data_IF_106893976470
#
_entry.id   IF_106893976470
#
_cell.length_a   1.000
_cell.length_b   1.000
_cell.length_c   1.000
_cell.angle_alpha   90.00
_cell.angle_beta   90.00
_cell.angle_gamma   90.00
#
_symmetry.space_group_name_H-M   'P 1'
#
loop_
_entity.id
_entity.type
_entity.pdbx_description
1 polymer ?
#
# COMPACT_ATOMS: atom_id res chain seq x y z
N UNK A 1 15.56 -29.14 -30.14
CA UNK A 1 16.23 -28.09 -29.63
C UNK A 1 15.15 -27.61 -28.54
N UNK A 2 15.86 -27.51 -27.64
CA UNK A 2 15.65 -26.92 -26.39
C UNK A 2 15.26 -25.68 -26.50
N UNK A 3 14.29 -25.53 -25.66
CA UNK A 3 13.76 -24.37 -24.82
C UNK A 3 13.01 -24.16 -23.94
N UNK A 4 12.91 -24.58 -22.45
CA UNK A 4 12.21 -24.30 -20.85
C UNK A 4 11.80 -22.75 -21.08
N UNK A 5 10.44 -23.01 -20.64
CA UNK A 5 10.20 -21.49 -20.28
C UNK A 5 9.65 -22.21 -18.92
N UNK A 6 10.78 -22.02 -17.91
CA UNK A 6 10.89 -21.61 -16.47
C UNK A 6 9.80 -20.95 -15.94
N UNK A 7 8.36 -20.97 -15.84
CA UNK A 7 7.58 -20.01 -15.21
C UNK A 7 7.94 -20.46 -13.89
N UNK A 8 8.08 -19.82 -12.80
CA UNK A 8 8.72 -19.37 -11.48
C UNK A 8 7.10 -19.31 -10.60
N UNK A 9 5.83 -20.14 -10.94
CA UNK A 9 4.73 -20.17 -10.05
C UNK A 9 5.24 -20.18 -8.56
N UNK A 10 4.84 -19.69 -7.99
CA UNK A 10 4.52 -19.69 -6.61
C UNK A 10 3.90 -21.06 -6.43
N UNK A 11 4.76 -21.67 -5.73
CA UNK A 11 3.99 -23.14 -5.37
C UNK A 11 3.47 -22.45 -4.26
N UNK A 12 2.14 -22.61 -4.12
CA UNK A 12 1.87 -22.00 -2.86
C UNK A 12 1.39 -24.01 -2.24
N UNK A 13 1.99 -23.96 -1.47
CA UNK A 13 2.53 -25.43 -0.81
C UNK A 13 1.36 -26.21 -0.62
N UNK A 14 -0.15 -25.52 -0.48
CA UNK A 14 -1.38 -26.22 -0.26
C UNK A 14 -2.09 -26.91 -1.27
N UNK A 15 -1.20 -26.81 -2.72
CA UNK A 15 -1.88 -27.46 -3.91
C UNK A 15 -1.39 -28.43 -4.31
N UNK A 16 -0.37 -29.09 -3.12
CA UNK A 16 0.30 -30.44 -2.75
C UNK A 16 -0.39 -31.49 -2.22
N UNK A 17 -1.01 -32.65 -2.67
CA UNK A 17 -2.29 -33.44 -2.44
C UNK A 17 -1.15 -34.48 -1.32
N UNK A 18 -2.10 -33.95 0.00
CA UNK A 18 -0.83 -34.61 1.36
C UNK A 18 -0.34 -36.00 1.23
N UNK A 19 -0.53 -37.02 0.85
CA UNK A 19 -0.41 -37.96 0.88
C UNK A 19 0.84 -38.85 0.15
N UNK A 20 1.42 -37.37 -1.38
CA UNK A 20 3.08 -37.32 -1.39
C UNK A 20 4.06 -37.05 -0.95
N UNK A 21 3.79 -36.46 0.42
CA UNK A 21 4.97 -35.81 0.89
C UNK A 21 5.85 -36.56 1.95
N UNK A 22 6.98 -36.00 1.75
CA UNK A 22 7.82 -36.88 2.84
C UNK A 22 7.29 -36.68 4.24
N UNK A 23 7.10 -37.40 5.22
CA UNK A 23 6.63 -37.12 6.38
C UNK A 23 7.12 -35.97 7.58
N UNK A 24 8.20 -35.78 7.17
CA UNK A 24 8.82 -34.36 7.67
C UNK A 24 7.82 -33.08 7.21
N UNK A 25 8.04 -33.28 5.34
CA UNK A 25 6.94 -32.24 5.02
C UNK A 25 5.55 -32.55 5.15
N UNK A 26 5.00 -33.14 5.86
CA UNK A 26 3.76 -33.44 5.80
C UNK A 26 3.33 -32.62 7.30
N UNK A 27 3.78 -32.86 8.30
CA UNK A 27 4.21 -32.32 9.64
C UNK A 27 4.52 -30.73 9.49
N UNK A 28 5.21 -30.33 8.48
CA UNK A 28 5.24 -29.37 8.51
C UNK A 28 4.01 -28.27 7.80
N UNK A 29 3.81 -28.86 7.23
CA UNK A 29 2.29 -28.61 6.10
C UNK A 29 1.00 -28.46 6.94
N UNK A 30 0.79 -29.40 8.09
CA UNK A 30 0.36 -29.17 9.18
C UNK A 30 -0.18 -28.43 9.55
N UNK A 31 1.41 -28.37 10.52
CA UNK A 31 1.77 -27.22 11.47
C UNK A 31 1.37 -26.15 10.77
N UNK A 32 1.85 -25.47 9.33
CA UNK A 32 1.71 -24.65 8.57
C UNK A 32 -0.06 -23.88 8.91
N UNK A 33 -1.07 -25.22 8.37
CA UNK A 33 -2.15 -25.30 8.19
C UNK A 33 -3.04 -24.40 9.64
N UNK A 34 -2.65 -24.60 10.55
CA UNK A 34 -2.82 -24.08 12.14
C UNK A 34 -2.35 -22.66 12.12
N UNK A 35 -1.48 -21.81 11.89
CA UNK A 35 -1.26 -20.56 11.99
C UNK A 35 -2.42 -20.18 11.14
N UNK A 36 -3.01 -19.00 12.48
CA UNK A 36 -3.74 -18.17 12.06
C UNK A 36 -3.56 -17.04 10.52
N UNK A 37 -4.05 -17.22 9.68
CA UNK A 37 -3.88 -16.37 8.51
C UNK A 37 -3.46 -14.62 8.90
N UNK A 38 -2.51 -14.20 8.26
CA UNK A 38 -2.25 -12.99 8.79
C UNK A 38 -3.30 -12.06 8.46
N UNK A 39 -3.65 -10.93 9.18
CA UNK A 39 -4.53 -9.95 8.89
C UNK A 39 -4.20 -8.89 7.75
N UNK A 40 -4.59 -9.02 6.79
CA UNK A 40 -4.40 -8.15 5.72
C UNK A 40 -5.73 -6.93 5.41
N UNK A 41 -5.15 -5.61 5.51
CA UNK A 41 -6.20 -4.66 4.96
C UNK A 41 -5.60 -3.35 3.67
N UNK A 42 -6.51 -3.38 2.94
CA UNK A 42 -5.92 -2.11 1.63
C UNK A 42 -6.66 -0.93 2.10
N UNK A 43 -5.49 -0.27 1.98
CA UNK A 43 -6.56 1.43 2.00
C UNK A 43 -5.49 1.89 1.11
N UNK A 44 -6.55 3.29 0.74
CA UNK A 44 -5.96 4.48 -0.04
C UNK A 44 -6.46 5.96 0.20
N UNK A 45 -4.97 5.79 0.21
CA UNK A 45 -4.83 7.77 0.62
C UNK A 45 -5.42 8.11 -0.37
N UNK A 46 -6.09 9.78 0.27
CA UNK A 46 -6.37 10.71 -0.84
C UNK A 46 -5.97 12.09 0.14
N UNK A 47 -4.57 12.68 -0.03
CA UNK A 47 -4.09 12.95 0.76
C UNK A 47 -5.03 15.03 -0.02
N UNK A 48 -5.14 14.77 -1.33
CA UNK A 48 -5.90 15.73 -1.50
C UNK A 48 -6.97 16.04 -1.17
N UNK A 49 -8.27 15.24 -0.73
CA UNK A 49 -9.25 15.04 -0.96
C UNK A 49 -9.84 14.90 -2.25
N UNK A 50 -10.73 15.31 -2.66
CA UNK A 50 -11.19 15.68 -3.87
C UNK A 50 -10.66 16.85 -4.74
N UNK A 51 -9.42 17.47 -4.22
CA UNK A 51 -8.86 18.65 -5.26
C UNK A 51 -8.67 18.22 -6.10
N UNK A 52 -8.58 18.91 -7.71
CA UNK A 52 -7.86 18.30 -8.56
C UNK A 52 -7.66 19.31 -9.64
N UNK A 53 -6.73 19.58 -10.57
CA UNK A 53 -6.49 20.56 -11.39
C UNK A 53 -7.44 19.97 -12.98
N UNK A 54 -7.81 18.99 -13.07
CA UNK A 54 -8.50 18.64 -14.13
C UNK A 54 -10.49 18.49 -13.76
N UNK A 55 -11.47 19.03 -14.28
CA UNK A 55 -12.84 18.92 -14.17
C UNK A 55 -13.05 18.03 -16.02
N UNK A 56 -13.10 16.43 -15.28
CA UNK A 56 -13.06 15.51 -16.05
C UNK A 56 -14.53 15.08 -16.03
N UNK A 57 -15.51 15.60 -17.60
CA UNK A 57 -16.89 14.88 -17.86
C UNK A 57 -17.48 14.34 -16.69
N UNK A 58 -16.64 13.04 -16.75
CA UNK A 58 -16.95 12.09 -15.98
C UNK A 58 -16.86 11.66 -14.61
N UNK A 59 -15.95 12.35 -14.13
CA UNK A 59 -15.32 12.29 -12.75
C UNK A 59 -16.62 13.10 -11.50
N UNK A 60 -17.21 11.43 -11.13
CA UNK A 60 -17.99 11.70 -10.07
C UNK A 60 -17.32 12.01 -8.57
N UNK A 61 -15.95 12.10 -8.42
CA UNK A 61 -15.08 12.30 -7.25
C UNK A 61 -15.29 13.76 -7.33
N UNK A 62 -14.95 15.06 -7.95
CA UNK A 62 -14.81 16.36 -7.54
C UNK A 62 -15.97 16.87 -6.68
N UNK A 63 -17.31 15.99 -7.22
CA UNK A 63 -18.38 16.62 -6.18
C UNK A 63 -18.07 16.53 -5.24
N UNK A 64 -17.25 15.63 -4.37
CA UNK A 64 -17.66 15.04 -3.01
C UNK A 64 -16.78 16.49 -1.98
N UNK A 65 -16.40 17.72 -2.79
CA UNK A 65 -16.37 18.90 -2.26
C UNK A 65 -16.93 19.50 -1.59
N UNK A 66 -18.64 18.87 -1.87
CA UNK A 66 -19.76 19.29 -1.89
C UNK A 66 -20.20 18.88 -0.75
N UNK A 67 -19.76 17.74 0.26
CA UNK A 67 -20.01 17.19 1.24
C UNK A 67 -19.32 17.44 2.38
N UNK A 68 -17.79 17.54 2.16
CA UNK A 68 -16.91 18.44 2.97
C UNK A 68 -16.82 20.06 2.59
N UNK A 69 -17.48 21.04 3.10
CA UNK A 69 -17.48 22.80 2.71
C UNK A 69 -16.90 23.32 3.51
N UNK A 70 -16.44 22.63 5.04
CA UNK A 70 -14.96 23.53 5.68
C UNK A 70 -13.19 22.33 5.43
N UNK A 71 -13.48 21.42 4.48
CA UNK A 71 -12.37 21.31 4.01
C UNK A 71 -11.63 21.84 2.59
N UNK A 72 -13.12 22.64 2.08
CA UNK A 72 -12.17 23.24 0.78
C UNK A 72 -10.90 24.18 0.93
N UNK A 73 -11.01 25.38 2.42
CA UNK A 73 -10.07 25.92 3.10
C UNK A 73 -8.86 25.43 3.07
N UNK A 74 -8.52 23.67 3.76
CA UNK A 74 -7.34 22.92 4.08
C UNK A 74 -7.58 21.40 3.45
N UNK A 75 -7.95 21.21 2.72
CA UNK A 75 -7.98 20.54 1.80
C UNK A 75 -7.21 19.06 1.86
N UNK A 76 -5.48 19.62 1.84
CA UNK A 76 -4.13 18.81 2.02
C UNK A 76 -4.67 17.90 3.69
N UNK A 77 -4.00 16.57 3.77
CA UNK A 77 -3.36 16.20 4.74
C UNK A 77 -2.45 16.69 5.25
N UNK A 78 -2.37 17.21 6.61
CA UNK A 78 -1.56 17.50 7.46
C UNK A 78 -0.73 16.85 7.87
N UNK A 79 0.07 17.22 8.76
CA UNK A 79 1.24 15.73 8.61
C UNK A 79 1.31 15.40 10.01
N UNK A 80 0.53 15.55 11.17
CA UNK A 80 -0.24 14.60 11.96
C UNK A 80 -1.12 12.96 11.64
N UNK A 81 -2.43 13.59 10.41
CA UNK A 81 -2.75 12.64 9.95
C UNK A 81 -2.09 11.70 9.37
N UNK A 82 -1.27 12.55 8.45
CA UNK A 82 0.01 11.74 7.49
C UNK A 82 0.34 10.48 8.63
N UNK A 83 1.40 11.02 9.73
CA UNK A 83 1.85 9.82 10.88
C UNK A 83 0.96 9.16 11.27
N UNK A 84 -0.01 9.36 11.93
CA UNK A 84 -1.07 8.67 12.14
C UNK A 84 -1.78 7.32 11.15
N UNK A 85 -2.07 8.28 10.18
CA UNK A 85 -2.33 6.97 9.00
C UNK A 85 -1.55 5.86 8.36
N UNK A 86 0.13 5.97 8.42
CA UNK A 86 1.43 5.49 8.40
C UNK A 86 1.45 4.63 9.73
N UNK A 87 1.34 5.09 10.80
CA UNK A 87 1.45 3.97 11.73
C UNK A 87 0.01 3.21 12.08
N UNK A 88 -0.95 3.11 11.87
CA UNK A 88 -2.34 2.64 11.81
C UNK A 88 -2.26 1.71 10.59
N UNK A 89 -2.13 2.31 9.28
CA UNK A 89 -1.78 1.22 8.38
C UNK A 89 -0.81 -0.15 8.37
N UNK A 90 -0.17 0.29 9.22
CA UNK A 90 1.11 -0.59 9.39
C UNK A 90 0.70 -1.90 10.57
N UNK A 91 0.42 -1.11 11.58
CA UNK A 91 -0.21 -2.02 12.56
C UNK A 91 -1.58 -2.32 12.29
N UNK A 92 -2.43 -2.50 11.60
CA UNK A 92 -3.44 -3.08 11.23
C UNK A 92 -3.34 -4.10 10.48
N UNK A 93 -2.21 -4.89 9.92
CA UNK A 93 -1.89 -5.41 9.22
C UNK A 93 -0.62 -6.24 9.73
N UNK A 94 -0.06 -7.96 9.38
CA UNK A 94 0.83 -8.73 10.12
C UNK A 94 1.53 -9.55 8.83
N UNK A 95 1.19 -8.78 7.46
CA UNK A 95 1.81 -9.72 6.41
C UNK A 95 2.97 -9.13 6.02
N UNK A 96 3.92 -9.79 5.37
CA UNK A 96 5.23 -9.16 4.94
C UNK A 96 5.54 -7.83 4.50
N UNK A 97 4.20 -7.59 3.69
CA UNK A 97 4.03 -5.91 2.96
C UNK A 97 2.71 -5.59 3.29
N UNK A 98 3.37 -4.06 3.34
CA UNK A 98 2.53 -2.85 3.16
C UNK A 98 2.01 -2.36 1.97
N UNK A 99 0.96 -2.21 1.49
CA UNK A 99 0.92 -1.28 0.54
C UNK A 99 0.24 0.20 0.72
N UNK A 100 1.20 1.39 0.28
CA UNK A 100 0.63 2.46 0.92
C UNK A 100 -0.03 3.26 -0.84
N UNK A 101 -1.67 3.52 -1.36
CA UNK A 101 -1.81 3.82 -2.37
C UNK A 101 -2.14 5.24 -2.07
N UNK A 102 -2.16 6.02 -3.07
CA UNK A 102 -1.75 7.39 -3.10
C UNK A 102 -2.56 7.36 -4.36
N UNK A 103 -3.99 8.33 -4.08
CA UNK A 103 -4.96 8.52 -5.10
C UNK A 103 -5.69 9.75 -4.55
N UNK A 104 -7.00 10.08 -5.01
CA UNK A 104 -7.29 11.39 -4.77
C UNK A 104 -7.43 12.47 -5.66
N UNK A 105 -8.25 13.66 -5.64
CA UNK A 105 -8.69 14.38 -6.73
C UNK A 105 -7.06 14.26 -7.88
N UNK A 106 -6.67 15.06 -7.94
CA UNK A 106 -4.95 14.87 -8.22
C UNK A 106 -3.98 15.22 -7.25
N UNK A 107 -3.36 13.74 -6.86
CA UNK A 107 -2.28 13.85 -5.62
C UNK A 107 -1.11 14.37 -6.09
N UNK A 108 -0.37 14.47 -7.07
CA UNK A 108 0.37 15.54 -7.34
C UNK A 108 0.27 16.76 -7.04
N UNK A 109 -0.61 17.63 -6.67
CA UNK A 109 -0.65 18.79 -5.71
C UNK A 109 -0.72 18.41 -4.40
N UNK A 110 0.14 17.54 -3.35
CA UNK A 110 0.72 17.42 -2.54
C UNK A 110 1.85 18.20 -2.77
N UNK A 111 2.74 18.16 -3.93
CA UNK A 111 3.69 17.91 -4.20
C UNK A 111 4.74 16.59 -3.23
N UNK A 112 6.17 17.17 -4.53
CA UNK A 112 7.17 16.38 -3.80
C UNK A 112 7.38 16.04 -2.45
N UNK A 113 7.67 17.44 -1.83
CA UNK A 113 7.81 17.58 -0.37
C UNK A 113 6.97 16.95 0.55
N UNK A 114 6.12 16.65 0.46
CA UNK A 114 4.82 15.94 1.39
C UNK A 114 5.21 14.41 1.26
N UNK A 115 5.28 13.82 -0.85
CA UNK A 115 5.77 12.28 -0.54
C UNK A 115 6.84 12.09 0.41
N UNK A 116 8.35 12.47 0.17
CA UNK A 116 9.43 12.54 0.97
C UNK A 116 9.82 12.79 2.32
N UNK A 117 8.31 13.04 2.86
CA UNK A 117 8.24 13.41 4.38
C UNK A 117 7.19 11.63 4.48
N UNK A 118 6.20 11.34 4.06
CA UNK A 118 5.74 9.83 3.86
C UNK A 118 6.86 8.79 3.95
N UNK A 119 7.57 9.08 2.76
CA UNK A 119 8.45 7.70 2.76
C UNK A 119 9.42 7.33 3.50
N UNK A 120 10.24 8.78 4.40
CA UNK A 120 10.90 8.79 5.30
C UNK A 120 10.00 8.52 6.64
N UNK A 121 8.89 9.18 6.96
CA UNK A 121 8.05 8.18 8.10
C UNK A 121 7.81 7.13 8.21
N UNK A 122 7.53 6.63 6.74
CA UNK A 122 6.90 5.13 6.19
C UNK A 122 8.50 3.94 6.74
N UNK A 123 9.69 4.41 6.30
CA UNK A 123 11.28 3.80 6.47
C UNK A 123 11.59 4.14 8.01
N UNK A 124 11.06 5.18 8.65
CA UNK A 124 11.48 5.35 9.93
C UNK A 124 10.85 4.30 10.89
N UNK A 125 9.46 3.94 10.60
CA UNK A 125 8.02 3.05 11.25
C UNK A 125 8.76 2.13 11.07
N UNK A 126 8.93 1.42 9.59
CA UNK A 126 9.04 0.05 9.59
C UNK A 126 10.82 -0.44 9.95
N UNK A 127 11.55 0.41 10.29
CA UNK A 127 13.03 0.03 11.11
C UNK A 127 12.71 -0.19 12.59
N UNK A 128 11.71 1.11 13.31
CA UNK A 128 10.90 0.77 14.77
C UNK A 128 10.29 -0.79 15.09
N UNK A 129 9.79 -1.07 13.92
CA UNK A 129 9.30 -2.32 13.59
C UNK A 129 10.11 -3.83 13.76
N UNK A 130 11.22 -3.36 12.63
CA UNK A 130 12.40 -4.50 12.51
C UNK A 130 13.06 -4.54 14.46
N UNK A 131 13.57 -3.97 14.78
CA UNK A 131 13.78 -3.77 16.13
C UNK A 131 13.12 -4.50 17.07
N UNK A 132 11.88 -4.53 16.85
CA UNK A 132 10.63 -5.45 17.80
C UNK A 132 10.71 -6.49 17.34
N UNK A 133 11.28 -6.99 16.04
CA UNK A 133 11.31 -8.45 14.82
C UNK A 133 10.47 -8.32 13.87
N UNK A 134 9.35 -7.62 13.79
CA UNK A 134 8.56 -7.39 12.42
C UNK A 134 9.45 -6.68 11.38
N UNK A 135 9.80 -7.50 10.30
CA UNK A 135 10.02 -7.27 9.09
C UNK A 135 9.13 -7.13 7.86
N UNK A 136 9.00 -5.64 7.54
CA UNK A 136 7.68 -5.45 6.69
C UNK A 136 8.40 -4.52 5.37
N UNK A 137 8.21 -5.16 4.12
CA UNK A 137 8.62 -4.56 2.88
C UNK A 137 6.90 -3.06 3.15
N UNK A 138 7.52 -1.94 2.81
CA UNK A 138 6.45 -0.74 2.49
C UNK A 138 6.59 -0.46 0.94
N UNK A 139 5.86 -0.76 0.15
CA UNK A 139 5.17 -0.92 -1.13
C UNK A 139 4.37 0.76 -1.37
N UNK A 140 4.58 1.24 -2.22
CA UNK A 140 3.75 3.25 -2.90
C UNK A 140 3.78 2.82 -3.96
N UNK A 141 2.07 2.80 -4.42
CA UNK A 141 1.20 2.91 -5.26
C UNK A 141 0.92 4.31 -5.88
N UNK A 142 0.73 4.97 -6.89
CA UNK A 142 0.45 6.19 -7.26
C UNK A 142 -0.30 6.07 -8.25
N UNK A 143 -1.53 6.89 -8.04
CA UNK A 143 -2.62 7.28 -9.01
C UNK A 143 -2.46 8.46 -9.52
N UNK A 144 -1.99 8.76 -10.77
CA UNK A 144 -2.21 10.75 -10.98
C UNK A 144 -2.61 10.50 -12.65
N UNK A 145 -3.43 11.87 -13.05
CA UNK A 145 -3.38 12.25 -14.26
C UNK A 145 -2.20 12.29 -15.12
N UNK A 146 -1.21 12.73 -14.57
CA UNK A 146 -0.16 12.57 -15.47
C UNK A 146 0.27 14.30 -16.12
N UNK A 147 -0.14 14.85 -15.78
CA UNK A 147 -0.16 17.01 -16.36
C UNK A 147 0.89 17.05 -15.47
N UNK A 148 1.32 17.10 -14.21
CA UNK A 148 2.25 17.34 -13.32
C UNK A 148 3.18 16.30 -13.32
N UNK A 149 3.84 15.32 -14.16
CA UNK A 149 4.65 14.61 -13.93
C UNK A 149 5.86 15.44 -14.92
N UNK A 150 6.95 15.77 -14.32
CA UNK A 150 8.21 16.42 -15.03
C UNK A 150 9.25 15.52 -14.49
N UNK A 151 10.49 15.96 -15.07
CA UNK A 151 11.98 15.25 -14.27
C UNK A 151 12.09 15.02 -13.39
N UNK A 152 11.22 15.97 -12.35
CA UNK A 152 11.74 16.13 -10.29
C UNK A 152 10.63 14.68 -10.01
N UNK A 153 9.66 14.29 -10.93
CA UNK A 153 8.89 13.24 -10.49
C UNK A 153 8.87 12.05 -10.87
N UNK A 154 9.53 11.96 -12.07
CA UNK A 154 10.04 10.75 -12.76
C UNK A 154 10.82 9.63 -12.35
#
# INVERSE_FOLDING_TARGET
MQSSKNNPQQLNVRSIEPGSLHPLYQTLAERASQLPEPRHCYTMAKPTGSVCNLDCRYCFYLEKEKLYPERQQNWRMDDEILSLYIKQQMDAQEGPEVVFSWQGGEPTLMGIPFYQKAFEQQKAYAAQLAKAGRHVAVVNTFQTNGIKIDEAWA
#
